data_IF_661507554281
#
_entry.id   IF_661507554281
#
_cell.length_a   1.000
_cell.length_b   1.000
_cell.length_c   1.000
_cell.angle_alpha   90.00
_cell.angle_beta   90.00
_cell.angle_gamma   90.00
#
_symmetry.space_group_name_H-M   'P 1'
#
loop_
_entity.id
_entity.type
_entity.pdbx_description
1 polymer ?
#
# COMPACT_ATOMS: atom_id res chain seq x y z
N UNK A 1 8.85 -25.96 -14.82
CA UNK A 1 9.19 -24.82 -14.34
C UNK A 1 7.77 -24.27 -14.12
N UNK A 2 8.10 -23.84 -12.99
CA UNK A 2 7.18 -23.25 -12.43
C UNK A 2 7.08 -22.05 -13.31
N UNK A 3 5.95 -21.16 -13.49
CA UNK A 3 5.37 -20.32 -14.57
C UNK A 3 4.72 -19.31 -13.14
N UNK A 4 5.49 -18.62 -12.60
CA UNK A 4 5.00 -17.03 -12.12
C UNK A 4 3.97 -16.80 -12.56
N UNK A 5 3.10 -16.88 -12.37
CA UNK A 5 1.92 -15.56 -13.05
C UNK A 5 1.69 -14.52 -12.44
N UNK A 6 1.70 -13.30 -13.04
CA UNK A 6 1.68 -12.22 -12.71
C UNK A 6 0.22 -12.04 -12.57
N UNK A 7 -0.22 -11.42 -11.78
CA UNK A 7 -2.00 -10.92 -11.74
C UNK A 7 -1.82 -9.04 -11.44
N UNK A 8 -2.36 -8.81 -12.67
CA UNK A 8 -2.03 -7.12 -12.35
C UNK A 8 -3.55 -6.81 -12.07
N UNK A 9 -3.52 -5.87 -11.08
CA UNK A 9 -4.86 -4.91 -10.52
C UNK A 9 -4.47 -3.60 -11.11
N UNK A 10 -5.97 -3.18 -11.06
CA UNK A 10 -6.44 -1.82 -11.28
C UNK A 10 -5.93 -0.95 -10.16
N UNK A 11 -5.36 0.54 -10.46
CA UNK A 11 -5.51 1.20 -9.23
C UNK A 11 -6.55 1.15 -8.36
N UNK A 12 -7.99 1.28 -8.91
CA UNK A 12 -9.29 1.11 -7.93
C UNK A 12 -9.43 -0.52 -7.19
N UNK A 13 -8.92 -1.77 -7.88
CA UNK A 13 -8.83 -3.02 -7.41
C UNK A 13 -7.83 -2.70 -6.27
N UNK A 14 -6.45 -2.21 -6.33
CA UNK A 14 -5.36 -2.27 -5.76
C UNK A 14 -5.81 -1.61 -4.55
N UNK A 15 -6.29 -0.57 -4.22
CA UNK A 15 -6.97 0.31 -3.50
C UNK A 15 -8.24 -0.11 -2.48
N UNK A 16 -8.71 -0.92 -3.56
CA UNK A 16 -9.64 -1.87 -2.55
C UNK A 16 -8.92 -2.88 -1.73
N UNK A 17 -8.26 -3.40 -2.42
CA UNK A 17 -7.30 -4.61 -1.86
C UNK A 17 -6.62 -3.94 -0.11
N UNK A 18 -6.08 -3.07 -0.76
CA UNK A 18 -5.57 -2.30 0.57
C UNK A 18 -6.15 -1.85 1.52
N UNK A 19 -7.77 -1.59 1.24
CA UNK A 19 -8.58 -0.67 2.21
C UNK A 19 -8.46 0.81 2.23
N UNK A 20 -8.07 1.17 0.72
CA UNK A 20 -7.58 3.12 0.80
C UNK A 20 -7.96 3.38 -0.35
N UNK A 21 -7.78 5.08 -0.63
CA UNK A 21 -8.94 5.37 -1.25
C UNK A 21 -7.91 5.39 -2.36
N UNK A 22 -8.06 5.17 -3.99
CA UNK A 22 -7.12 5.61 -4.74
C UNK A 22 -6.23 6.97 -4.68
N UNK A 23 -6.87 8.19 -3.79
CA UNK A 23 -5.80 9.39 -3.72
C UNK A 23 -4.85 8.61 -2.59
N UNK A 24 -5.06 8.05 -1.94
CA UNK A 24 -3.73 7.50 -0.76
C UNK A 24 -3.00 6.53 -1.63
N UNK A 25 -3.41 5.55 -2.95
CA UNK A 25 -2.55 4.89 -3.46
C UNK A 25 -1.98 5.62 -4.35
N UNK A 26 -2.20 6.41 -5.13
CA UNK A 26 -1.72 7.54 -6.11
C UNK A 26 -0.59 8.37 -5.48
N UNK A 27 -0.48 8.72 -3.74
CA UNK A 27 0.13 9.45 -2.95
C UNK A 27 1.43 8.14 -2.94
N UNK A 28 1.42 6.99 -2.38
CA UNK A 28 1.86 5.93 -1.91
C UNK A 28 2.70 5.82 -3.09
N UNK A 29 2.35 5.56 -4.72
CA UNK A 29 2.89 5.25 -5.70
C UNK A 29 4.20 6.67 -6.09
N UNK A 30 3.50 7.59 -5.49
CA UNK A 30 4.39 8.63 -6.12
C UNK A 30 5.53 9.04 -4.93
N UNK A 31 5.34 8.40 -3.88
CA UNK A 31 6.35 8.10 -2.62
C UNK A 31 7.57 7.21 -2.82
N UNK A 32 6.76 6.48 -4.09
CA UNK A 32 7.90 5.42 -4.15
C UNK A 32 7.88 4.06 -2.87
N UNK A 33 6.70 4.27 -2.42
CA UNK A 33 5.97 3.07 -1.82
C UNK A 33 5.84 2.08 -2.17
N UNK A 34 4.95 1.81 -2.98
CA UNK A 34 4.61 0.70 -3.61
C UNK A 34 5.19 0.93 -5.11
N UNK A 35 5.47 -0.29 -5.94
CA UNK A 35 5.34 -0.30 -7.23
C UNK A 35 4.44 0.10 -8.20
N UNK A 36 4.53 0.77 -9.18
CA UNK A 36 3.51 0.76 -9.85
C UNK A 36 3.73 0.75 -11.80
N UNK A 37 3.11 0.31 -12.65
CA UNK A 37 3.56 0.72 -13.90
C UNK A 37 2.68 0.77 -14.72
N UNK A 38 3.12 1.77 -15.53
CA UNK A 38 2.40 2.79 -16.59
C UNK A 38 1.98 1.32 -17.71
N UNK A 39 1.19 1.75 -18.07
CA UNK A 39 1.49 1.27 -19.94
C UNK A 39 0.61 1.88 -20.50
N UNK A 40 1.23 3.26 -21.04
CA UNK A 40 0.74 4.35 -21.67
C UNK A 40 -0.54 5.11 -20.92
N UNK A 41 -1.39 5.30 -20.63
CA UNK A 41 -2.29 6.07 -19.79
C UNK A 41 -3.39 4.90 -18.77
N UNK A 42 -2.69 4.17 -18.87
CA UNK A 42 -3.14 2.67 -18.15
C UNK A 42 -2.34 2.54 -16.44
N UNK A 43 -2.76 2.71 -15.43
CA UNK A 43 -1.72 1.97 -14.60
C UNK A 43 -2.14 1.03 -13.89
N UNK A 44 -1.34 -0.10 -13.28
CA UNK A 44 -1.62 -1.08 -12.61
C UNK A 44 -0.85 -1.36 -11.72
N UNK A 45 -0.44 -2.09 -11.30
CA UNK A 45 -0.26 -3.02 -9.90
C UNK A 45 0.27 -4.54 -9.72
N UNK A 46 1.08 -4.85 -9.29
CA UNK A 46 1.49 -6.49 -9.40
C UNK A 46 0.64 -6.77 -8.54
N UNK A 47 -0.03 -7.65 -8.32
CA UNK A 47 -0.90 -8.25 -6.91
C UNK A 47 0.57 -8.37 -5.86
N UNK A 48 1.88 -9.10 -6.64
CA UNK A 48 2.58 -9.41 -5.50
C UNK A 48 3.00 -8.13 -4.75
N UNK A 49 3.19 -7.16 -5.84
CA UNK A 49 4.49 -6.03 -5.06
C UNK A 49 3.36 -5.29 -3.85
N UNK A 50 1.80 -5.59 -4.23
CA UNK A 50 1.01 -4.95 -3.41
C UNK A 50 1.26 -5.72 -2.17
N UNK A 51 1.15 -7.02 -1.77
CA UNK A 51 1.20 -7.85 -1.17
C UNK A 51 2.16 -7.78 0.08
N UNK A 52 3.71 -7.73 -0.74
CA UNK A 52 4.92 -7.17 -0.36
C UNK A 52 4.59 -5.83 0.26
N UNK A 53 3.83 -5.12 -0.29
CA UNK A 53 3.64 -3.94 0.85
C UNK A 53 2.90 -3.97 1.73
N UNK A 54 1.88 -4.89 1.66
CA UNK A 54 1.08 -5.13 3.27
C UNK A 54 2.20 -5.38 4.01
N UNK A 55 2.97 -6.23 3.70
CA UNK A 55 4.01 -6.94 4.68
C UNK A 55 5.01 -6.10 5.47
N UNK A 56 5.36 -5.04 4.58
CA UNK A 56 6.23 -4.44 5.07
C UNK A 56 5.42 -3.32 6.13
N UNK A 57 4.42 -2.95 5.33
CA UNK A 57 3.26 -2.09 6.39
C UNK A 57 2.82 -2.59 7.90
N UNK A 58 2.70 -4.17 7.88
CA UNK A 58 2.67 -4.53 9.24
C UNK A 58 3.58 -3.63 10.11
N UNK A 59 2.61 -3.36 11.34
CA UNK A 59 3.41 -2.63 13.01
C UNK A 59 3.67 -3.50 13.94
N UNK A 60 5.10 -3.16 14.04
CA UNK A 60 5.59 -4.41 15.16
C UNK A 60 5.07 -3.93 16.37
N UNK A 61 5.08 -4.86 17.53
CA UNK A 61 4.42 -4.80 18.48
C UNK A 61 5.14 -3.53 19.38
N UNK A 62 4.75 -2.66 20.12
CA UNK A 62 5.60 -1.69 20.70
C UNK A 62 5.89 -0.22 19.74
N UNK A 63 5.93 -0.49 18.47
CA UNK A 63 6.53 0.70 17.73
C UNK A 63 5.55 1.88 17.48
N UNK A 64 4.07 1.44 17.98
CA UNK A 64 3.36 2.57 18.24
C UNK A 64 3.91 3.87 18.83
N UNK A 65 4.62 3.94 19.97
CA UNK A 65 4.61 4.98 20.86
C UNK A 65 5.40 5.86 20.31
N UNK A 66 5.77 5.48 19.13
CA UNK A 66 6.35 6.49 18.61
C UNK A 66 5.68 7.37 17.71
N UNK A 67 4.30 6.99 17.31
CA UNK A 67 3.78 6.92 16.50
C UNK A 67 2.35 7.85 17.37
N UNK A 68 2.04 7.68 18.40
CA UNK A 68 1.19 8.15 19.69
C UNK A 68 1.88 7.81 21.04
N UNK A 69 3.01 8.84 21.11
CA UNK A 69 3.53 9.16 22.12
C UNK A 69 2.70 9.36 23.70
N UNK A 70 1.55 9.72 23.75
CA UNK A 70 0.86 10.18 24.21
C UNK A 70 -0.60 9.93 24.31
N UNK A 71 -1.25 8.96 24.69
CA UNK A 71 -2.34 8.52 24.10
C UNK A 71 -3.81 9.66 24.58
N UNK A 72 -3.19 10.25 25.68
CA UNK A 72 -3.84 11.75 25.99
C UNK A 72 -4.70 12.24 24.61
N UNK A 73 -3.45 12.63 24.08
CA UNK A 73 -3.50 13.56 23.19
C UNK A 73 -3.74 12.58 22.00
N UNK A 74 -3.69 11.94 22.02
CA UNK A 74 -4.11 11.36 20.22
C UNK A 74 -5.60 11.55 19.73
N UNK A 75 -6.34 11.82 20.87
CA UNK A 75 -7.43 12.25 20.76
C UNK A 75 -7.73 13.19 19.37
N UNK A 76 -7.09 13.89 19.52
CA UNK A 76 -6.72 14.59 18.52
C UNK A 76 -7.43 14.06 17.51
N UNK A 77 -7.40 14.05 17.67
CA UNK A 77 -8.78 13.73 16.33
C UNK A 77 -8.81 13.69 15.75
#
# INVERSE_FOLDING_TARGET
MAKQEITWLSTAAAARHLGITPRTLYRLIDEGEIAAYKFGRVIRLQEGDVNAFIERSRIAPGSLEHLYPDPARSNAD
#
